data_IF_110825146188
#
_entry.id   IF_110825146188
#
_cell.length_a   1.000
_cell.length_b   1.000
_cell.length_c   1.000
_cell.angle_alpha   90.00
_cell.angle_beta   90.00
_cell.angle_gamma   90.00
#
_symmetry.space_group_name_H-M   'P 1'
#
loop_
_entity.id
_entity.type
_entity.pdbx_description
1 polymer ?
#
# COMPACT_ATOMS: atom_id res chain seq x y z
N UNK A 1 16.86 2.72 -8.65
CA UNK A 1 15.68 1.47 -8.37
C UNK A 1 15.57 0.36 -8.98
N UNK A 2 14.87 0.19 -10.30
CA UNK A 2 14.98 -1.10 -11.25
C UNK A 2 15.99 -1.86 -11.42
N UNK A 3 17.47 -1.37 -11.27
CA UNK A 3 18.12 -2.00 -11.34
C UNK A 3 18.76 -2.64 -9.60
N UNK A 4 18.29 -2.33 -9.20
CA UNK A 4 18.32 -2.63 -7.76
C UNK A 4 17.51 -4.29 -7.17
N UNK A 5 16.06 -4.13 -7.71
CA UNK A 5 15.12 -5.20 -8.07
C UNK A 5 15.79 -6.25 -8.73
N UNK A 6 15.91 -5.79 -9.87
CA UNK A 6 16.90 -6.53 -11.09
C UNK A 6 17.76 -7.75 -10.13
N UNK A 7 18.41 -6.58 -9.35
CA UNK A 7 19.33 -7.90 -8.59
C UNK A 7 18.74 -8.55 -7.61
N UNK A 8 18.29 -8.16 -6.76
CA UNK A 8 17.39 -9.09 -6.01
C UNK A 8 16.56 -10.38 -6.74
N UNK A 9 16.15 -10.52 -7.68
CA UNK A 9 15.28 -11.14 -8.63
C UNK A 9 16.30 -11.81 -9.39
N UNK A 10 17.68 -11.56 -9.42
CA UNK A 10 18.87 -12.36 -9.80
C UNK A 10 19.47 -13.31 -8.95
N UNK A 11 19.06 -13.49 -7.17
CA UNK A 11 19.95 -14.12 -6.54
C UNK A 11 18.85 -15.13 -5.80
N UNK A 12 18.96 -16.62 -6.35
CA UNK A 12 18.21 -17.52 -6.48
C UNK A 12 18.60 -18.16 -4.56
N UNK A 13 19.59 -17.48 -3.52
CA UNK A 13 19.71 -17.96 -2.05
C UNK A 13 19.92 -16.65 -1.44
N UNK A 14 18.48 -15.68 -1.49
CA UNK A 14 18.98 -14.53 -0.32
C UNK A 14 18.52 -15.32 1.02
N UNK A 15 19.33 -15.59 1.99
CA UNK A 15 18.46 -16.27 3.22
C UNK A 15 17.95 -15.05 4.17
N UNK A 16 17.13 -15.23 5.35
CA UNK A 16 16.58 -14.33 6.32
C UNK A 16 17.02 -13.32 6.21
N UNK A 17 18.19 -13.50 7.09
CA UNK A 17 19.38 -12.34 7.84
C UNK A 17 19.55 -11.63 6.89
N UNK A 18 20.24 -11.83 5.55
CA UNK A 18 20.69 -11.03 4.51
C UNK A 18 18.98 -10.19 4.06
N UNK A 19 18.10 -11.28 4.04
CA UNK A 19 16.52 -10.13 4.00
C UNK A 19 16.34 -9.31 4.68
N UNK A 20 16.28 -9.53 5.65
CA UNK A 20 16.20 -8.74 7.04
C UNK A 20 17.05 -7.56 7.18
N UNK A 21 18.03 -7.51 6.51
CA UNK A 21 19.42 -6.51 6.39
C UNK A 21 19.34 -5.48 5.26
N UNK A 22 18.82 -6.27 4.34
CA UNK A 22 18.52 -5.41 2.96
C UNK A 22 17.19 -5.07 3.22
N UNK A 23 16.10 -5.51 3.77
CA UNK A 23 14.90 -4.09 3.89
C UNK A 23 15.20 -3.11 4.80
N UNK A 24 16.56 -3.22 5.78
CA UNK A 24 16.74 -2.23 6.62
C UNK A 24 17.25 -1.29 6.47
N UNK A 25 18.19 -1.72 5.38
CA UNK A 25 18.85 -0.43 4.81
C UNK A 25 18.30 0.53 3.48
N UNK A 26 17.10 -0.37 3.18
CA UNK A 26 16.63 0.00 2.07
C UNK A 26 15.29 1.07 2.76
N UNK A 27 15.13 1.07 4.00
CA UNK A 27 14.28 1.81 4.70
C UNK A 27 14.69 2.53 5.30
N UNK A 28 15.64 2.60 5.46
CA UNK A 28 17.10 4.19 5.68
C UNK A 28 17.24 4.87 4.28
N UNK A 29 17.62 4.13 3.05
CA UNK A 29 17.52 4.91 2.10
C UNK A 29 16.60 5.07 1.48
N UNK A 30 15.33 4.99 1.53
CA UNK A 30 13.74 5.28 0.80
C UNK A 30 13.46 6.21 2.01
N UNK A 31 14.11 6.87 3.33
CA UNK A 31 13.35 7.49 4.45
C UNK A 31 12.75 8.41 3.74
N UNK A 32 13.31 9.55 2.81
CA UNK A 32 12.21 10.43 2.08
C UNK A 32 11.44 10.16 1.86
N UNK A 33 11.50 8.79 1.04
CA UNK A 33 9.88 8.28 0.25
C UNK A 33 8.52 7.86 1.31
N UNK A 34 8.84 8.18 2.60
CA UNK A 34 8.13 7.54 3.86
C UNK A 34 7.96 8.82 4.64
N UNK A 35 8.95 9.89 4.71
CA UNK A 35 8.91 11.05 5.39
C UNK A 35 7.64 12.31 4.47
N UNK A 36 8.03 12.09 3.37
CA UNK A 36 7.09 13.18 2.56
C UNK A 36 6.11 12.65 2.19
N UNK A 37 5.25 13.66 2.21
CA UNK A 37 3.89 13.59 1.50
C UNK A 37 3.29 13.33 0.18
N UNK A 38 3.41 11.75 -0.48
CA UNK A 38 3.17 11.33 -1.67
C UNK A 38 1.65 11.77 -2.38
N UNK A 39 0.47 12.15 -1.92
CA UNK A 39 -0.64 12.56 -2.08
C UNK A 39 -0.67 13.77 -2.53
N UNK A 40 -1.02 13.82 -3.80
CA UNK A 40 -0.81 15.49 -4.75
C UNK A 40 -1.97 16.25 -4.08
N UNK A 41 -1.46 17.56 -4.08
CA UNK A 41 -2.06 18.31 -3.67
C UNK A 41 -3.62 19.09 -4.29
N UNK A 42 -3.35 18.94 -5.66
CA UNK A 42 -3.68 18.89 -7.06
C UNK A 42 -4.36 17.51 -7.05
N UNK A 43 -5.47 17.00 -7.38
CA UNK A 43 -5.62 15.77 -7.70
C UNK A 43 -6.16 15.44 -9.19
N UNK A 44 -4.94 15.84 -10.12
CA UNK A 44 -4.83 15.52 -11.25
C UNK A 44 -4.50 14.33 -11.94
N UNK A 45 -5.24 13.43 -13.21
CA UNK A 45 -4.28 12.32 -13.84
C UNK A 45 -2.92 12.22 -13.76
N UNK A 46 -1.94 13.13 -14.17
CA UNK A 46 -1.02 13.82 -14.16
C UNK A 46 0.01 13.25 -12.85
N UNK A 47 -0.34 14.15 -11.70
CA UNK A 47 0.19 14.37 -10.38
C UNK A 47 0.16 13.20 -10.04
N UNK A 48 -1.34 12.09 -9.98
CA UNK A 48 -1.28 11.42 -9.56
C UNK A 48 -0.16 10.26 -10.00
N UNK A 49 -0.50 10.16 -11.41
CA UNK A 49 1.28 9.03 -12.03
C UNK A 49 2.21 9.53 -11.93
N UNK A 50 2.75 11.42 -11.18
CA UNK A 50 3.86 11.54 -10.84
C UNK A 50 4.28 10.81 -9.59
N UNK A 51 3.21 11.43 -8.79
CA UNK A 51 3.46 10.52 -7.32
C UNK A 51 3.21 9.00 -7.18
N UNK A 52 3.34 8.18 -7.75
CA UNK A 52 3.75 6.99 -8.23
C UNK A 52 4.52 6.45 -9.26
N UNK A 53 5.19 7.52 -9.38
CA UNK A 53 6.65 7.86 -10.33
C UNK A 53 7.76 7.27 -9.18
N UNK A 54 7.83 7.53 -7.69
CA UNK A 54 8.42 7.40 -6.61
C UNK A 54 9.54 6.20 -6.59
N UNK A 55 10.99 6.17 -6.18
CA UNK A 55 11.40 4.82 -6.16
C UNK A 55 11.10 3.85 -5.07
N UNK A 56 10.30 3.93 -4.10
CA UNK A 56 9.41 2.95 -3.73
C UNK A 56 8.45 2.20 -4.43
N UNK A 57 7.39 2.80 -5.18
CA UNK A 57 6.78 2.45 -6.16
C UNK A 57 6.88 1.99 -7.04
N UNK A 58 8.44 1.72 -7.44
CA UNK A 58 8.96 0.57 -8.58
C UNK A 58 9.15 -0.76 -7.99
N UNK A 59 9.18 -0.77 -6.83
CA UNK A 59 8.80 -2.05 -6.16
C UNK A 59 7.44 -2.79 -6.43
N UNK A 60 6.63 -1.83 -5.54
CA UNK A 60 4.95 -2.28 -6.19
C UNK A 60 4.38 -2.88 -7.43
N UNK A 61 5.22 -1.36 -8.83
CA UNK A 61 5.14 -2.22 -9.93
C UNK A 61 5.44 -3.60 -10.74
N UNK A 62 6.56 -3.78 -9.87
CA UNK A 62 7.26 -5.51 -10.10
C UNK A 62 6.56 -6.08 -9.52
N UNK A 63 6.08 -6.10 -8.40
CA UNK A 63 4.98 -7.43 -7.55
C UNK A 63 3.87 -7.13 -8.79
N UNK A 64 3.40 -6.21 -9.28
CA UNK A 64 1.92 -6.12 -9.57
C UNK A 64 2.22 -6.46 -11.03
N UNK A 65 2.91 -6.85 -11.55
CA UNK A 65 3.32 -6.90 -12.89
C UNK A 65 3.65 -8.19 -13.06
N UNK A 66 4.46 -9.11 -12.12
CA UNK A 66 5.14 -10.20 -12.43
C UNK A 66 4.21 -11.24 -12.02
N UNK A 67 4.49 -12.32 -12.56
CA UNK A 67 3.65 -13.68 -12.63
C UNK A 67 3.62 -14.03 -11.07
N UNK A 68 2.60 -14.64 -10.55
CA UNK A 68 2.84 -15.50 -9.46
C UNK A 68 3.74 -16.96 -9.46
N UNK A 69 5.27 -16.40 -9.27
CA UNK A 69 6.08 -17.58 -9.03
C UNK A 69 7.12 -17.04 -8.08
N UNK A 70 8.43 -18.05 -7.66
CA UNK A 70 9.33 -17.82 -6.61
C UNK A 70 9.60 -16.28 -6.51
N UNK A 71 10.40 -16.07 -7.66
CA UNK A 71 10.54 -14.34 -8.08
C UNK A 71 9.46 -13.33 -7.51
N UNK A 72 8.34 -13.58 -7.14
CA UNK A 72 7.22 -12.56 -6.76
C UNK A 72 7.65 -13.00 -5.65
N UNK A 73 7.32 -13.70 -4.80
CA UNK A 73 7.30 -14.08 -3.80
C UNK A 73 8.38 -13.42 -2.84
N UNK A 74 9.94 -13.33 -3.26
CA UNK A 74 10.86 -13.10 -3.11
C UNK A 74 10.89 -11.71 -3.07
N UNK A 75 10.06 -10.71 -3.83
CA UNK A 75 10.07 -9.45 -3.75
C UNK A 75 9.00 -9.06 -2.57
N UNK A 76 7.79 -9.52 -2.06
CA UNK A 76 7.02 -9.61 -1.83
C UNK A 76 7.71 -10.06 -0.14
N UNK A 77 8.23 -10.94 -0.23
CA UNK A 77 8.99 -11.02 1.43
C UNK A 77 9.96 -10.20 1.82
N UNK A 78 10.92 -9.23 0.94
CA UNK A 78 11.51 -8.23 1.12
C UNK A 78 10.77 -7.09 1.21
N UNK A 79 9.98 -6.92 0.53
CA UNK A 79 8.25 -5.99 1.19
C UNK A 79 7.94 -6.34 2.56
N UNK A 80 7.56 -7.52 3.06
CA UNK A 80 7.08 -8.07 4.08
C UNK A 80 8.30 -7.30 5.17
N UNK A 81 9.24 -8.00 4.90
CA UNK A 81 10.74 -7.44 5.76
C UNK A 81 10.60 -6.06 6.05
N UNK A 82 10.83 -5.19 5.24
CA UNK A 82 10.32 -3.68 5.23
C UNK A 82 9.45 -3.21 5.68
N UNK A 83 8.36 -3.38 5.50
CA UNK A 83 6.95 -3.35 6.53
C UNK A 83 6.88 -3.01 7.79
N UNK A 84 7.56 -4.59 8.08
CA UNK A 84 8.03 -4.66 9.52
C UNK A 84 8.44 -3.57 10.29
N UNK A 85 9.36 -2.73 9.71
CA UNK A 85 10.29 -1.67 9.76
C UNK A 85 9.75 -0.36 9.72
N UNK A 86 9.04 -0.66 8.88
CA UNK A 86 8.25 0.64 8.38
C UNK A 86 6.88 0.39 7.98
N UNK A 87 5.25 0.77 9.08
CA UNK A 87 4.06 0.08 8.66
C UNK A 87 4.09 0.92 7.51
N UNK A 88 4.30 2.19 6.84
CA UNK A 88 3.28 2.22 6.21
C UNK A 88 3.57 2.58 4.55
N UNK A 89 4.07 1.12 4.55
CA UNK A 89 4.27 0.37 3.20
C UNK A 89 3.00 0.18 3.16
N UNK A 90 2.27 -0.42 4.06
CA UNK A 90 1.14 -1.18 3.67
C UNK A 90 0.17 -0.28 3.01
N UNK A 91 -0.18 0.61 3.54
CA UNK A 91 -1.25 2.12 3.21
C UNK A 91 -0.46 2.37 1.92
N UNK A 92 0.42 2.76 1.90
CA UNK A 92 1.01 3.31 0.36
C UNK A 92 1.02 2.18 -0.97
N UNK A 93 1.06 0.77 -0.19
CA UNK A 93 0.58 -0.38 -1.42
C UNK A 93 -0.99 -0.12 -1.41
N UNK A 94 -1.84 0.52 -1.00
CA UNK A 94 -3.20 0.46 -1.31
C UNK A 94 -3.10 1.57 -1.98
N UNK A 95 -2.51 2.95 -1.79
CA UNK A 95 -2.44 3.71 -2.42
C UNK A 95 -2.48 3.48 -4.26
N UNK A 96 -0.90 2.72 -3.69
CA UNK A 96 -0.39 2.38 -5.69
C UNK A 96 -0.95 1.53 -6.06
N UNK A 97 -2.03 0.60 -5.56
CA UNK A 97 -3.05 -0.19 -6.13
C UNK A 97 -4.33 0.61 -6.61
N UNK A 98 -4.82 1.89 -5.83
CA UNK A 98 -5.71 2.82 -6.64
C UNK A 98 -5.61 3.39 -7.47
N UNK A 99 -4.09 3.84 -7.09
CA UNK A 99 -3.85 5.14 -8.38
C UNK A 99 -3.32 4.57 -9.54
N UNK A 100 -2.85 3.01 -9.61
CA UNK A 100 -1.79 2.35 -10.88
C UNK A 100 -3.59 1.97 -11.27
N UNK A 101 -3.21 2.23 -13.12
CA UNK A 101 -3.82 2.13 -14.20
C UNK A 101 -3.88 0.26 -14.37
N UNK A 102 -2.89 -0.39 -13.56
CA UNK A 102 -2.67 -1.80 -14.62
C UNK A 102 -3.35 -2.64 -13.62
N UNK A 103 -3.69 -3.76 -14.27
CA UNK A 103 -4.48 -4.94 -13.77
C UNK A 103 -5.66 -4.75 -13.07
N UNK A 104 -6.33 -6.29 -12.97
CA UNK A 104 -8.09 -6.18 -12.33
C UNK A 104 -7.68 -7.52 -10.62
N UNK A 105 -6.08 -7.59 -10.58
CA UNK A 105 -6.04 -8.47 -9.45
C UNK A 105 -5.81 -7.58 -8.41
N UNK A 106 -5.56 -6.36 -8.22
CA UNK A 106 -5.63 -5.55 -7.27
C UNK A 106 -5.32 -5.80 -5.82
N UNK A 107 -6.56 -6.30 -5.43
CA UNK A 107 -6.80 -6.98 -3.89
C UNK A 107 -5.71 -7.97 -3.65
N UNK A 108 -5.49 -8.83 -4.43
CA UNK A 108 -4.55 -10.03 -3.89
C UNK A 108 -3.50 -9.70 -3.78
N UNK A 109 -2.73 -8.74 -4.16
CA UNK A 109 -0.87 -7.93 -4.16
C UNK A 109 -1.24 -8.02 -2.39
N UNK A 110 -2.10 -7.36 -1.98
CA UNK A 110 -1.96 -6.39 -1.08
C UNK A 110 -2.50 -8.14 0.53
N UNK A 111 -3.20 -8.89 -0.65
CA UNK A 111 -3.93 -10.86 0.73
C UNK A 111 -2.48 -11.12 0.46
N UNK A 112 -1.31 -10.94 -0.54
CA UNK A 112 -0.24 -11.97 -0.17
C UNK A 112 0.78 -11.20 0.21
N UNK A 113 1.04 -9.70 0.91
CA UNK A 113 1.65 -9.08 1.60
C UNK A 113 0.97 -9.35 2.80
N UNK A 114 -0.02 -9.19 3.48
CA UNK A 114 -0.61 -9.37 4.33
C UNK A 114 0.05 -10.91 5.06
N UNK A 115 0.07 -12.20 3.99
CA UNK A 115 0.33 -13.13 4.17
C UNK A 115 1.35 -13.33 4.37
N UNK A 116 2.70 -12.72 3.54
CA UNK A 116 3.58 -13.01 3.61
C UNK A 116 4.60 -12.04 5.55
N UNK A 117 3.34 -11.21 5.84
CA UNK A 117 3.47 -10.74 7.65
C UNK A 117 2.85 -11.26 8.64
N UNK A 118 2.53 -12.92 8.14
CA UNK A 118 1.56 -13.71 8.73
C UNK A 118 0.58 -13.10 9.59
N UNK A 119 -0.07 -12.00 8.75
CA UNK A 119 -0.81 -11.06 9.90
C UNK A 119 -2.07 -11.44 8.83
N UNK A 120 -3.45 -11.55 10.26
CA UNK A 120 -5.18 -11.42 9.80
C UNK A 120 -5.20 -10.30 8.82
N UNK A 121 -5.49 -10.34 7.99
CA UNK A 121 -5.72 -9.44 6.66
C UNK A 121 -6.70 -8.11 7.11
N UNK A 122 -7.84 -9.00 7.62
CA UNK A 122 -8.85 -7.61 8.82
C UNK A 122 -7.53 -6.57 9.89
N UNK A 123 -7.25 -7.26 10.54
CA UNK A 123 -6.28 -6.33 11.40
C UNK A 123 -5.20 -5.58 10.89
N UNK A 124 -4.55 -6.32 9.83
CA UNK A 124 -3.67 -5.29 8.43
C UNK A 124 -3.98 -4.03 8.17
N UNK A 125 -5.11 -4.71 7.63
CA UNK A 125 -6.04 -3.31 6.77
C UNK A 125 -6.73 -2.64 7.56
N UNK A 126 -7.30 -2.15 8.99
CA UNK A 126 -7.39 -1.59 9.79
C UNK A 126 -6.33 -1.13 10.50
N UNK A 127 -4.73 -1.73 10.92
CA UNK A 127 -3.69 -0.80 11.18
C UNK A 127 -2.95 -0.01 10.18
N UNK A 128 -3.32 -0.28 8.76
CA UNK A 128 -2.76 0.19 7.65
C UNK A 128 -3.55 1.81 7.48
N UNK A 129 -4.93 1.71 7.79
CA UNK A 129 -5.66 2.36 7.62
C UNK A 129 -5.73 3.31 8.64
N UNK A 130 -5.47 3.04 9.99
CA UNK A 130 -5.09 3.81 11.12
C UNK A 130 -4.31 4.87 11.08
N UNK A 131 -3.36 4.38 10.70
CA UNK A 131 -1.77 4.99 10.28
C UNK A 131 -2.23 5.75 9.18
N UNK A 132 -2.67 5.35 8.05
CA UNK A 132 -3.07 6.18 7.10
C UNK A 132 -3.50 7.51 7.04
N UNK A 133 -4.75 7.55 8.40
CA UNK A 133 -5.33 8.61 8.89
C UNK A 133 -4.75 9.46 9.75
N UNK A 134 -3.82 8.97 10.39
CA UNK A 134 -2.78 9.82 11.48
C UNK A 134 -1.92 10.50 10.33
N UNK A 135 -1.59 9.83 9.21
CA UNK A 135 -0.54 10.24 8.87
C UNK A 135 -1.02 11.33 7.61
N UNK A 136 -2.14 11.42 6.63
CA UNK A 136 -2.63 12.20 6.01
C UNK A 136 -4.22 11.55 5.50
N UNK A 137 -4.94 12.56 6.54
CA UNK A 137 -6.45 12.28 6.03
C UNK A 137 -7.18 12.25 4.91
N UNK A 138 -6.42 13.56 3.75
CA UNK A 138 -6.90 13.64 2.42
C UNK A 138 -6.25 12.22 1.62
N UNK A 139 -5.53 11.29 1.80
CA UNK A 139 -5.52 10.11 1.52
C UNK A 139 -5.95 9.15 1.89
N UNK A 140 -6.34 9.36 3.19
CA UNK A 140 -7.59 7.87 3.65
C UNK A 140 -8.78 8.34 3.05
N UNK A 141 -9.04 9.70 2.84
CA UNK A 141 -10.74 9.73 2.49
C UNK A 141 -10.64 9.29 0.95
N UNK A 142 -9.65 9.66 0.34
CA UNK A 142 -9.70 9.02 -1.06
C UNK A 142 -9.40 7.67 -1.40
N UNK A 143 -8.76 6.77 -0.33
CA UNK A 143 -8.96 4.98 -0.35
C UNK A 143 -9.98 4.30 0.23
N UNK A 144 -10.27 5.37 1.14
CA UNK A 144 -11.65 4.54 2.03
C UNK A 144 -12.64 4.00 0.67
N UNK A 145 -13.10 4.74 -0.60
CA UNK A 145 -14.02 3.79 -1.66
C UNK A 145 -14.06 2.54 -2.22
N UNK A 146 -12.79 2.85 -2.17
CA UNK A 146 -11.61 1.14 -3.15
C UNK A 146 -11.57 0.33 -2.21
N UNK A 147 -11.31 0.47 -1.01
CA UNK A 147 -11.14 -0.35 0.32
C UNK A 147 -12.28 -1.22 0.35
N UNK A 148 -13.50 -0.10 0.16
CA UNK A 148 -15.00 -0.92 0.68
C UNK A 148 -15.22 -2.32 -0.71
N UNK A 149 -14.88 -1.44 -1.77
CA UNK A 149 -15.02 -2.10 -3.37
C UNK A 149 -14.08 -3.48 -3.42
N UNK A 150 -12.94 -3.28 -2.86
CA UNK A 150 -11.78 -4.15 -2.86
C UNK A 150 -12.02 -5.27 -2.24
N UNK A 151 -12.57 -4.70 -0.70
CA UNK A 151 -12.14 -6.12 0.78
C UNK A 151 -13.69 -5.75 1.09
N UNK A 152 -15.06 -6.41 0.07
CA UNK A 152 -16.35 -6.27 1.05
C UNK A 152 -16.16 -6.86 1.97
N UNK A 153 -15.95 -8.81 2.04
CA UNK A 153 -16.08 -9.25 3.38
C UNK A 153 -15.26 -9.05 4.59
N UNK A 154 -14.43 -8.16 4.46
CA UNK A 154 -13.38 -7.45 5.64
C UNK A 154 -13.93 -5.94 6.06
N UNK A 155 -14.82 -5.27 5.11
CA UNK A 155 -15.15 -3.65 5.16
C UNK A 155 -16.28 -3.84 5.24
N UNK A 156 -17.49 -4.56 5.09
CA UNK A 156 -19.02 -4.81 5.24
C UNK A 156 -18.87 -5.58 6.34
N UNK A 157 -19.55 -4.58 7.81
CA UNK A 157 -19.53 -5.06 9.29
C UNK A 157 -18.53 -4.61 10.35
N UNK A 158 -17.26 -4.28 9.93
CA UNK A 158 -16.71 -4.08 10.90
C UNK A 158 -16.47 -2.56 11.09
N UNK A 159 -17.43 -2.66 12.60
CA UNK A 159 -17.90 -1.31 13.11
C UNK A 159 -16.94 -0.03 13.65
N UNK A 160 -15.35 -1.00 13.59
CA UNK A 160 -14.51 -0.05 13.74
C UNK A 160 -13.58 1.12 12.46
N UNK A 161 -14.10 -0.08 11.44
CA UNK A 161 -13.67 1.06 10.12
C UNK A 161 -14.46 2.26 9.92
N UNK A 162 -15.55 1.96 9.91
CA UNK A 162 -16.99 3.14 9.91
C UNK A 162 -16.74 4.33 11.19
N UNK A 163 -16.51 3.64 12.22
CA UNK A 163 -16.08 4.38 13.19
C UNK A 163 -14.26 5.34 12.91
N UNK A 164 -13.93 4.76 12.09
CA UNK A 164 -12.77 5.78 11.90
C UNK A 164 -13.17 6.39 10.56
N UNK A 165 -13.81 6.21 9.59
CA UNK A 165 -14.54 7.15 8.69
C UNK A 165 -14.86 8.42 9.32
N UNK A 166 -15.85 7.86 10.27
CA UNK A 166 -16.92 8.70 10.85
C UNK A 166 -16.33 9.70 11.57
N UNK A 167 -15.35 9.40 12.14
CA UNK A 167 -14.23 9.90 13.19
C UNK A 167 -13.49 11.22 12.30
N UNK A 168 -13.36 11.09 11.08
CA UNK A 168 -12.14 11.71 10.66
C UNK A 168 -12.33 12.55 9.69
N UNK A 169 -13.56 12.53 9.32
CA UNK A 169 -14.22 13.17 7.83
C UNK A 169 -15.13 14.28 8.36
N UNK A 170 -14.38 15.95 7.49
CA UNK A 170 -15.19 16.79 7.66
C UNK A 170 -16.51 16.79 7.05
N UNK A 171 -17.04 17.63 7.09
CA UNK A 171 -18.45 17.95 6.50
C UNK A 171 -18.72 17.43 4.71
N UNK A 172 -17.20 18.53 4.15
CA UNK A 172 -17.26 18.58 2.71
C UNK A 172 -16.87 17.43 2.60
N UNK A 173 -15.98 16.06 3.04
CA UNK A 173 -15.70 15.09 2.78
C UNK A 173 -16.39 13.93 2.83
N UNK A 174 -17.49 14.43 4.14
CA UNK A 174 -18.48 13.85 4.05
C UNK A 174 -19.42 13.50 2.91
N UNK A 175 -19.45 14.76 2.50
CA UNK A 175 -20.73 15.50 0.93
C UNK A 175 -20.56 14.25 -0.14
N UNK A 176 -18.39 14.55 -0.20
CA UNK A 176 -17.92 13.76 -1.30
C UNK A 176 -17.84 12.24 -1.04
N UNK A 177 -18.05 11.55 0.08
CA UNK A 177 -18.04 10.20 0.20
C UNK A 177 -19.55 9.58 0.17
N UNK A 178 -20.60 10.67 0.62
CA UNK A 178 -21.76 10.32 -0.18
C UNK A 178 -22.10 10.41 -1.49
N UNK A 179 -21.82 11.35 -2.37
CA UNK A 179 -21.86 11.23 -3.87
C UNK A 179 -21.20 10.48 -4.07
N UNK A 180 -20.16 9.74 -4.08
CA UNK A 180 -19.66 9.06 -4.28
C UNK A 180 -20.55 7.33 -4.16
N UNK A 181 -21.16 7.27 -3.08
CA UNK A 181 -22.45 6.06 -2.76
C UNK A 181 -23.55 6.21 -3.59
N UNK A 182 -24.02 7.65 -3.29
CA UNK A 182 -25.15 7.71 -4.44
C UNK A 182 -25.21 7.51 -6.22
N UNK A 183 -23.97 7.93 -6.16
CA UNK A 183 -23.60 7.37 -7.82
C UNK A 183 -22.94 6.00 -8.31
#
# INVERSE_FOLDING_TARGET
MERLVQLVLQEDDLDTDIMTTLGSCLCHVLREQFDDKVFPKEMSDESIEDSIGRPLFVMFRNVVQMPDDSRRLLLLNLLGEMATQRPQIGYLLLYFLKACKLNEAKAQVYIDLAQSLEKDLEKCLLADLKLCQEDDVELFCWLVPEVYTQFPQVAVGHAQLLSLVVSTVDASQLQCLVCHILQ
#
